data_IF_410414384208
#
_entry.id   IF_410414384208
#
_cell.length_a   1.000
_cell.length_b   1.000
_cell.length_c   1.000
_cell.angle_alpha   90.00
_cell.angle_beta   90.00
_cell.angle_gamma   90.00
#
_symmetry.space_group_name_H-M   'P 1'
#
loop_
_entity.id
_entity.type
_entity.pdbx_description
1 polymer ?
#
# COMPACT_ATOMS: atom_id res chain seq x y z
N UNK A 1 -9.25 3.39 8.37
CA UNK A 1 -7.94 2.98 7.33
C UNK A 1 -6.89 3.83 7.74
N UNK A 2 -6.95 4.83 8.59
CA UNK A 2 -5.89 6.28 8.39
C UNK A 2 -4.89 5.52 9.34
N UNK A 3 -4.82 4.55 10.40
CA UNK A 3 -3.67 4.06 11.05
C UNK A 3 -2.87 3.07 10.16
N UNK A 4 -3.95 2.19 9.41
CA UNK A 4 -3.44 1.46 8.67
C UNK A 4 -2.09 2.10 7.44
N UNK A 5 -2.94 2.97 6.98
CA UNK A 5 -1.73 3.68 5.98
C UNK A 5 -0.95 4.71 6.68
N UNK A 6 -1.07 5.09 7.86
CA UNK A 6 -0.17 5.48 8.74
C UNK A 6 1.43 5.04 8.89
N UNK A 7 0.78 3.78 9.23
CA UNK A 7 1.84 2.70 9.69
C UNK A 7 2.74 2.36 8.60
N UNK A 8 1.96 2.30 7.39
CA UNK A 8 3.00 1.98 6.43
C UNK A 8 3.41 3.16 6.00
N UNK A 9 3.23 4.19 5.82
CA UNK A 9 4.37 5.60 5.47
C UNK A 9 5.44 5.63 6.51
N UNK A 10 5.33 4.64 7.60
CA UNK A 10 6.10 5.36 9.12
C UNK A 10 6.79 4.49 8.84
N UNK A 11 6.59 3.05 8.14
CA UNK A 11 7.67 2.03 8.12
C UNK A 11 8.92 2.93 6.45
N UNK A 12 8.34 3.58 5.54
CA UNK A 12 8.71 4.59 4.22
C UNK A 12 10.04 5.35 5.07
N UNK A 13 8.94 6.06 6.03
CA UNK A 13 9.82 7.14 6.81
C UNK A 13 11.30 6.87 7.62
N UNK A 14 10.76 5.60 8.25
CA UNK A 14 11.99 5.09 9.47
C UNK A 14 12.91 4.02 7.62
N UNK A 15 12.99 3.93 6.95
CA UNK A 15 13.76 3.12 5.96
C UNK A 15 14.29 4.52 5.26
N UNK A 16 13.89 5.88 4.55
CA UNK A 16 14.45 7.14 4.29
C UNK A 16 14.68 7.75 5.15
N UNK A 17 15.44 7.33 6.75
CA UNK A 17 16.18 8.20 7.42
C UNK A 17 17.16 7.56 7.49
N UNK A 18 17.26 6.09 7.15
CA UNK A 18 18.28 5.48 7.66
C UNK A 18 19.21 5.48 6.11
N UNK A 19 18.44 5.52 5.02
CA UNK A 19 18.92 5.60 3.83
C UNK A 19 20.07 6.94 3.62
N UNK A 20 19.25 8.31 4.30
CA UNK A 20 19.68 9.61 3.81
C UNK A 20 20.71 9.49 5.14
N UNK A 21 21.46 8.73 6.01
CA UNK A 21 22.36 8.97 6.84
C UNK A 21 23.22 8.78 6.37
N UNK A 22 24.34 10.22 6.65
CA UNK A 22 25.57 9.80 6.01
C UNK A 22 26.94 8.32 6.55
N UNK A 23 26.57 8.15 7.85
CA UNK A 23 27.31 7.04 8.54
C UNK A 23 26.09 5.44 8.29
N UNK A 24 25.44 4.92 7.04
CA UNK A 24 24.38 3.89 7.04
C UNK A 24 25.29 3.00 7.35
N UNK A 25 25.00 1.72 7.77
CA UNK A 25 25.24 0.17 8.41
C UNK A 25 24.80 0.08 6.74
N UNK A 26 25.92 -1.10 6.54
CA UNK A 26 25.72 -1.51 5.69
C UNK A 26 24.41 -2.20 4.97
N UNK A 27 23.77 -2.92 6.21
CA UNK A 27 22.37 -3.77 5.82
C UNK A 27 21.58 -2.80 6.73
N UNK A 28 20.67 -2.46 6.05
CA UNK A 28 19.20 -1.59 6.66
C UNK A 28 18.13 -2.69 6.88
N UNK A 29 17.94 -2.77 8.03
CA UNK A 29 16.70 -3.83 8.30
C UNK A 29 15.58 -3.29 7.63
N UNK A 30 15.02 -3.59 7.01
CA UNK A 30 13.77 -3.76 5.67
C UNK A 30 12.47 -3.54 6.79
N UNK A 31 11.83 -3.06 7.15
CA UNK A 31 10.29 -3.48 7.57
C UNK A 31 9.23 -2.67 7.02
N UNK A 32 9.79 -2.00 5.46
CA UNK A 32 8.50 -1.98 5.09
C UNK A 32 8.13 -2.96 4.68
N UNK A 33 6.36 -2.97 4.28
CA UNK A 33 4.97 -3.36 4.43
C UNK A 33 5.27 -4.08 2.77
N UNK A 34 5.74 -5.06 2.03
CA UNK A 34 6.18 -5.65 0.63
C UNK A 34 4.21 -5.91 0.20
N UNK A 35 3.16 -6.57 1.06
CA UNK A 35 2.43 -7.07 0.74
C UNK A 35 1.14 -6.81 1.75
N UNK A 36 0.26 -6.01 1.12
CA UNK A 36 -1.42 -6.30 2.02
C UNK A 36 -2.22 -7.14 1.65
N UNK A 37 -2.35 -8.42 2.41
CA UNK A 37 -3.82 -8.79 2.01
C UNK A 37 -5.47 -8.27 2.66
N UNK A 38 -5.84 -8.01 1.63
CA UNK A 38 -7.22 -7.35 1.95
C UNK A 38 -8.60 -8.43 1.97
N UNK A 39 -9.20 -8.46 3.32
CA UNK A 39 -10.01 -9.57 3.33
C UNK A 39 -11.45 -9.22 3.12
N UNK A 40 -11.85 -9.58 1.64
CA UNK A 40 -13.12 -9.28 1.14
C UNK A 40 -14.41 -9.92 1.76
N UNK A 41 -15.37 -9.80 2.53
CA UNK A 41 -16.41 -10.68 3.08
C UNK A 41 -17.32 -11.18 2.04
N UNK A 42 -17.25 -12.54 2.51
CA UNK A 42 -17.99 -13.69 1.67
C UNK A 42 -19.47 -13.18 1.42
N UNK A 43 -19.87 -12.05 0.55
CA UNK A 43 -21.60 -11.39 0.60
C UNK A 43 -22.04 -12.36 -0.06
N UNK A 44 -21.93 -12.58 -1.07
CA UNK A 44 -22.02 -12.96 -2.49
C UNK A 44 -22.65 -11.68 -3.23
N UNK A 45 -22.47 -10.52 -2.83
CA UNK A 45 -22.67 -9.46 -3.67
C UNK A 45 -21.65 -8.34 -4.27
N UNK A 46 -21.84 -6.80 -3.93
CA UNK A 46 -20.67 -6.65 -4.74
C UNK A 46 -19.59 -6.17 -3.45
N UNK A 47 -18.53 -5.61 -4.03
CA UNK A 47 -17.57 -4.83 -2.64
C UNK A 47 -18.58 -3.37 -2.06
N UNK A 48 -18.09 -3.66 -0.64
CA UNK A 48 -18.92 -2.69 0.06
C UNK A 48 -18.19 -1.85 -0.12
N UNK A 49 -19.06 -0.11 -0.58
CA UNK A 49 -18.79 0.87 -0.39
C UNK A 49 -17.00 1.32 0.56
N UNK A 50 -17.31 1.03 1.73
CA UNK A 50 -16.13 1.23 2.37
C UNK A 50 -14.83 0.79 2.20
N UNK A 51 -15.18 -0.36 1.40
CA UNK A 51 -13.94 -1.60 0.53
C UNK A 51 -13.49 -0.93 -0.34
N UNK A 52 -13.85 -0.36 -1.47
CA UNK A 52 -13.34 0.69 -2.27
C UNK A 52 -13.03 1.98 -2.13
N UNK A 53 -12.84 2.30 -1.17
CA UNK A 53 -12.18 3.87 -0.18
C UNK A 53 -10.95 2.87 0.08
N UNK A 54 -11.06 2.07 0.63
CA UNK A 54 -9.70 1.88 1.50
C UNK A 54 -8.90 1.06 0.56
N UNK A 55 -8.94 0.47 -0.49
CA UNK A 55 -8.63 -0.22 -0.94
C UNK A 55 -8.25 0.54 -2.56
N UNK A 56 -8.46 1.79 -2.48
CA UNK A 56 -7.98 3.16 -3.66
C UNK A 56 -6.79 3.30 -2.74
N UNK A 57 -6.83 3.84 -1.37
CA UNK A 57 -5.94 4.38 -0.68
C UNK A 57 -4.74 3.14 -0.46
N UNK A 58 -4.94 2.16 -0.33
CA UNK A 58 -3.83 1.30 -0.04
C UNK A 58 -3.03 0.87 -1.19
N UNK A 59 -3.86 0.81 -2.56
CA UNK A 59 -3.24 0.23 -3.79
C UNK A 59 -1.97 1.71 -3.93
N UNK A 60 -1.86 2.95 -4.17
CA UNK A 60 -1.39 3.70 -3.92
C UNK A 60 -0.02 3.50 -3.23
N UNK A 61 -0.12 2.85 -2.18
CA UNK A 61 0.63 2.76 -1.21
C UNK A 61 1.60 1.29 -0.87
N UNK A 62 1.06 0.39 -1.55
CA UNK A 62 1.65 -1.06 -1.11
C UNK A 62 1.17 -1.93 -2.02
N UNK A 63 1.53 -3.23 -2.17
CA UNK A 63 0.95 -4.53 -2.96
C UNK A 63 -0.14 -4.69 -2.28
N UNK A 64 -1.17 -4.82 -3.32
CA UNK A 64 -2.91 -5.43 -2.58
C UNK A 64 -3.24 -6.24 -2.64
N UNK A 65 -3.19 -7.32 -2.60
CA UNK A 65 -3.58 -8.59 -2.96
C UNK A 65 -4.90 -8.94 -2.60
N UNK A 66 -6.22 -9.08 -3.03
CA UNK A 66 -7.64 -9.07 -2.55
C UNK A 66 -7.88 -11.10 -2.45
N UNK A 67 -8.53 -10.74 -0.86
CA UNK A 67 -8.54 -12.57 -0.74
C UNK A 67 -10.20 -12.55 -0.02
N UNK A 68 -10.93 -13.22 -0.52
CA UNK A 68 -12.41 -13.59 0.17
C UNK A 68 -12.55 -14.42 1.09
N UNK A 69 -12.38 -13.32 2.44
CA UNK A 69 -12.76 -14.69 3.35
C UNK A 69 -13.83 -15.66 4.08
N UNK A 70 -13.57 -16.75 4.62
CA UNK A 70 -14.81 -17.83 4.76
C UNK A 70 -14.92 -18.62 4.00
N UNK A 71 -14.53 -18.24 2.58
CA UNK A 71 -14.96 -19.33 1.39
C UNK A 71 -15.69 -20.50 1.40
N UNK A 72 -15.34 -20.99 2.57
CA UNK A 72 -16.82 -22.11 2.98
C UNK A 72 -18.34 -21.59 3.30
N UNK A 73 -18.36 -20.57 3.18
CA UNK A 73 -19.55 -19.98 3.42
C UNK A 73 -20.22 -19.53 2.12
N UNK A 74 -19.51 -19.80 0.94
CA UNK A 74 -20.01 -19.76 -0.12
C UNK A 74 -20.27 -21.22 -1.08
N UNK A 75 -20.89 -21.57 -1.86
CA UNK A 75 -20.50 -22.95 -2.96
C UNK A 75 -19.75 -22.26 -4.12
N UNK A 76 -19.46 -23.20 -4.65
CA UNK A 76 -18.73 -23.27 -5.77
C UNK A 76 -19.03 -21.99 -6.80
N UNK A 77 -20.02 -22.27 -7.34
CA UNK A 77 -21.35 -21.04 -8.58
C UNK A 77 -21.31 -19.78 -7.52
N UNK A 78 -21.48 -19.59 -6.32
CA UNK A 78 -21.48 -18.34 -5.78
C UNK A 78 -19.84 -17.90 -5.84
N UNK A 79 -18.92 -18.71 -5.52
CA UNK A 79 -17.75 -17.82 -5.21
C UNK A 79 -17.07 -17.66 -6.38
N UNK A 80 -17.71 -18.31 -7.89
CA UNK A 80 -17.01 -18.04 -9.02
C UNK A 80 -17.82 -16.50 -9.67
N UNK A 81 -19.48 -16.77 -9.66
CA UNK A 81 -19.94 -15.21 -9.12
C UNK A 81 -19.54 -14.30 -8.93
N UNK A 82 -18.88 -14.26 -7.44
CA UNK A 82 -18.61 -13.20 -6.66
C UNK A 82 -17.17 -12.96 -6.81
N UNK A 83 -16.50 -13.89 -7.60
CA UNK A 83 -15.16 -13.60 -8.22
C UNK A 83 -15.16 -12.55 -9.18
N UNK A 84 -16.12 -12.46 -10.39
CA UNK A 84 -15.92 -12.06 -11.57
C UNK A 84 -16.53 -10.69 -11.38
N UNK A 85 -17.67 -10.58 -10.28
CA UNK A 85 -18.63 -9.01 -9.80
C UNK A 85 -17.80 -8.28 -9.39
N UNK A 86 -16.55 -8.86 -8.21
CA UNK A 86 -15.49 -8.06 -7.63
C UNK A 86 -14.32 -7.98 -8.77
N UNK A 87 -14.07 -8.46 -9.49
CA UNK A 87 -13.18 -8.12 -10.71
C UNK A 87 -13.09 -6.58 -11.64
N UNK A 88 -14.80 -6.64 -12.02
CA UNK A 88 -15.73 -6.04 -12.80
C UNK A 88 -15.59 -4.64 -11.85
N UNK A 89 -15.57 -4.84 -10.48
CA UNK A 89 -15.57 -3.80 -9.54
C UNK A 89 -13.87 -3.20 -9.83
N UNK A 90 -13.33 -3.91 -9.78
CA UNK A 90 -11.86 -3.23 -9.78
C UNK A 90 -11.48 -2.68 -11.06
N UNK A 91 -11.97 -2.67 -12.10
CA UNK A 91 -12.18 -2.52 -12.93
C UNK A 91 -12.84 -1.01 -13.33
N UNK A 92 -14.04 -0.97 -12.96
CA UNK A 92 -14.71 -0.40 -13.11
C UNK A 92 -14.61 1.00 -11.89
N UNK A 93 -13.46 0.85 -10.64
CA UNK A 93 -13.10 1.87 -9.79
C UNK A 93 -12.15 2.52 -10.04
N UNK A 94 -10.99 1.65 -11.13
CA UNK A 94 -9.74 1.72 -11.37
C UNK A 94 -8.63 1.48 -10.54
N UNK A 95 -8.92 0.32 -9.37
CA UNK A 95 -8.71 -0.26 -8.89
C UNK A 95 -7.62 -0.59 -9.13
N UNK A 96 -6.01 -0.82 -8.43
CA UNK A 96 -4.71 -1.97 -9.30
C UNK A 96 -4.51 -2.75 -8.22
N UNK A 97 -4.76 -3.68 -8.44
CA UNK A 97 -4.21 -4.82 -7.63
C UNK A 97 -3.18 -5.88 -7.78
N UNK A 98 -1.98 -5.76 -7.40
CA UNK A 98 -1.23 -7.23 -7.65
C UNK A 98 -1.74 -8.70 -7.99
N UNK A 99 -0.89 -8.75 -9.00
CA UNK A 99 0.20 -8.53 -9.74
C UNK A 99 0.02 -7.14 -10.91
N UNK A 100 0.61 -6.52 -10.75
CA UNK A 100 1.16 -5.27 -11.74
C UNK A 100 1.05 -6.07 -13.46
N UNK A 101 0.98 -5.38 -14.42
CA UNK A 101 1.68 -5.42 -15.68
C UNK A 101 2.56 -4.92 -15.85
N UNK A 102 3.35 -5.34 -16.05
CA UNK A 102 4.40 -4.59 -16.85
C UNK A 102 5.11 -4.99 -18.28
N UNK A 103 5.87 -4.31 -18.34
CA UNK A 103 5.94 -4.41 -20.41
C UNK A 103 7.44 -5.24 -20.07
N UNK A 104 8.53 -5.07 -19.40
CA UNK A 104 10.01 -5.49 -19.13
C UNK A 104 9.63 -7.23 -18.75
N UNK A 105 8.34 -8.16 -18.21
CA UNK A 105 8.21 -9.38 -17.83
C UNK A 105 8.52 -10.05 -19.08
N UNK A 106 9.29 -11.23 -18.99
CA UNK A 106 9.38 -12.33 -19.96
C UNK A 106 8.23 -12.90 -20.23
N UNK A 107 7.98 -13.85 -21.07
CA UNK A 107 6.97 -14.48 -21.79
C UNK A 107 6.46 -15.53 -20.53
N UNK A 108 7.58 -16.40 -19.63
CA UNK A 108 7.28 -16.89 -18.67
C UNK A 108 6.54 -16.75 -17.46
N UNK A 109 7.43 -14.99 -16.98
CA UNK A 109 6.13 -14.41 -16.17
C UNK A 109 5.25 -13.60 -16.60
N UNK A 110 5.24 -12.97 -17.59
CA UNK A 110 3.86 -13.12 -17.87
C UNK A 110 2.83 -13.81 -18.05
N UNK A 111 2.72 -14.80 -18.41
CA UNK A 111 2.22 -16.50 -18.29
C UNK A 111 1.60 -16.96 -16.66
N UNK A 112 2.64 -16.50 -15.99
CA UNK A 112 2.55 -17.01 -14.28
C UNK A 112 1.83 -15.98 -13.86
N UNK A 113 1.88 -14.68 -14.27
CA UNK A 113 1.34 -13.09 -13.75
C UNK A 113 -0.48 -13.21 -14.65
N UNK A 114 -0.56 -14.08 -15.32
CA UNK A 114 -2.03 -14.02 -16.46
C UNK A 114 -2.73 -15.20 -15.26
N UNK A 115 -1.82 -16.38 -15.24
CA UNK A 115 -2.32 -17.69 -14.52
C UNK A 115 -3.29 -17.22 -12.76
N UNK A 116 -2.21 -16.44 -12.39
CA UNK A 116 -2.77 -15.56 -10.95
C UNK A 116 -3.49 -14.50 -10.94
N UNK A 117 -3.52 -13.85 -11.91
CA UNK A 117 -4.51 -12.93 -12.00
C UNK A 117 -6.01 -13.51 -12.36
N UNK A 118 -6.24 -14.57 -13.09
CA UNK A 118 -7.20 -15.56 -13.34
C UNK A 118 -7.91 -16.22 -11.98
N UNK A 119 -6.88 -16.27 -11.10
CA UNK A 119 -7.49 -16.98 -9.53
C UNK A 119 -7.73 -15.77 -8.74
N UNK A 120 -7.30 -14.56 -8.79
CA UNK A 120 -7.37 -13.81 -7.72
C UNK A 120 -8.80 -12.76 -8.07
N UNK A 121 -9.81 -12.63 -6.70
CA UNK A 121 -9.33 -12.70 -5.67
C UNK A 121 -9.37 -13.99 -5.25
N UNK A 122 -8.13 -14.44 -4.47
CA UNK A 122 -8.21 -15.92 -3.54
C UNK A 122 -9.24 -16.33 -2.76
N UNK A 123 -9.97 -17.29 -2.48
CA UNK A 123 -10.88 -17.71 -2.09
C UNK A 123 -10.71 -19.11 -0.61
N UNK A 124 -10.03 -18.34 0.10
CA UNK A 124 -9.58 -19.01 1.19
C UNK A 124 -10.24 -19.58 2.31
N UNK A 125 -10.13 -20.36 3.23
CA UNK A 125 -10.54 -20.94 4.38
C UNK A 125 -9.33 -21.31 5.12
N UNK A 126 -9.76 -20.22 6.39
CA UNK A 126 -7.93 -20.28 7.20
C UNK A 126 -8.84 -21.38 8.27
N UNK A 127 -7.98 -21.81 9.06
CA UNK A 127 -8.01 -23.16 10.37
C UNK A 127 -6.31 -23.33 11.19
N UNK A 128 -6.41 -23.24 12.42
CA UNK A 128 -5.85 -23.38 13.31
C UNK A 128 -5.66 -24.78 14.12
N UNK A 129 -6.92 -25.49 13.93
CA UNK A 129 -6.97 -26.81 14.36
C UNK A 129 -6.50 -27.38 13.28
N UNK A 130 -5.94 -28.72 14.08
CA UNK A 130 -5.90 -29.98 13.01
C UNK A 130 -6.54 -30.83 12.97
N UNK A 131 -6.96 -31.93 12.64
CA UNK A 131 -8.05 -32.81 11.93
C UNK A 131 -7.09 -34.31 11.65
N UNK A 132 -7.87 -35.41 11.69
CA UNK A 132 -7.75 -36.41 10.60
C UNK A 132 -8.59 -36.67 10.04
N UNK A 133 -7.54 -36.57 8.57
CA UNK A 133 -8.65 -37.09 7.64
C UNK A 133 -7.76 -38.09 7.02
N UNK A 134 -8.18 -39.33 6.54
CA UNK A 134 -7.94 -40.46 6.34
C UNK A 134 -6.25 -40.75 6.92
N UNK A 135 -6.54 -41.05 8.20
CA UNK A 135 -5.15 -41.05 8.84
C UNK A 135 -3.87 -39.95 8.95
N UNK A 136 -4.21 -39.15 8.25
CA UNK A 136 -3.22 -38.10 8.23
C UNK A 136 -3.82 -36.33 8.60
N UNK A 137 -2.93 -36.35 10.04
CA UNK A 137 -2.57 -34.77 10.26
C UNK A 137 -3.05 -33.81 9.68
N UNK A 138 -4.15 -32.95 9.10
CA UNK A 138 -3.83 -31.95 7.92
C UNK A 138 -4.92 -30.25 9.48
N UNK A 139 -4.04 -29.14 8.03
CA UNK A 139 -5.19 -28.23 8.92
C UNK A 139 -6.65 -28.24 8.23
N UNK A 140 -7.59 -28.27 8.95
CA UNK A 140 -8.65 -27.96 8.56
C UNK A 140 -10.11 -27.74 9.36
N UNK A 141 -11.17 -27.62 8.92
CA UNK A 141 -12.31 -27.43 10.27
C UNK A 141 -13.13 -28.62 10.13
N UNK A 142 -13.69 -28.74 11.37
CA UNK A 142 -14.74 -30.04 11.73
C UNK A 142 -16.06 -28.75 11.90
N UNK A 143 -17.14 -29.29 10.79
CA UNK A 143 -18.64 -28.46 10.61
C UNK A 143 -19.33 -29.64 10.73
N UNK A 144 -20.70 -29.57 10.91
CA UNK A 144 -21.71 -30.59 11.01
C UNK A 144 -22.17 -31.26 9.98
N UNK A 145 -21.67 -30.60 8.76
CA UNK A 145 -21.72 -31.57 7.19
C UNK A 145 -20.75 -32.23 6.42
N UNK A 146 -19.61 -31.85 7.46
CA UNK A 146 -18.02 -32.49 7.05
C UNK A 146 -17.12 -31.89 7.11
N UNK A 147 -16.00 -31.99 6.80
CA UNK A 147 -14.64 -31.79 7.14
C UNK A 147 -14.18 -30.71 5.84
N UNK A 148 -13.07 -29.84 6.10
CA UNK A 148 -12.79 -28.93 5.14
C UNK A 148 -10.81 -29.17 5.70
N UNK A 149 -10.43 -29.96 4.61
CA UNK A 149 -8.71 -29.60 4.80
C UNK A 149 -8.41 -28.33 3.76
N UNK A 150 -7.92 -27.81 4.69
CA UNK A 150 -7.39 -25.95 4.12
C UNK A 150 -5.82 -26.41 3.15
N UNK A 151 -5.91 -27.55 2.69
CA UNK A 151 -4.67 -28.13 2.37
C UNK A 151 -5.05 -28.50 0.99
N UNK A 152 -6.18 -28.75 0.48
CA UNK A 152 -6.92 -29.47 -0.27
C UNK A 152 -7.26 -28.22 -1.54
N UNK A 153 -6.79 -27.87 -2.46
CA UNK A 153 -7.31 -27.42 -3.96
C UNK A 153 -8.86 -27.87 -3.90
N UNK A 154 -9.39 -28.56 -3.63
CA UNK A 154 -10.60 -28.79 -4.37
C UNK A 154 -11.53 -27.97 -3.19
N UNK A 155 -11.18 -27.88 -1.93
CA UNK A 155 -11.79 -27.31 -0.81
C UNK A 155 -11.93 -25.68 -0.85
N UNK A 156 -10.33 -25.15 -1.10
CA UNK A 156 -10.23 -23.80 -1.25
C UNK A 156 -8.57 -23.51 -1.74
N UNK A 157 -8.81 -22.12 -2.03
CA UNK A 157 -7.44 -21.58 -2.81
C UNK A 157 -6.66 -21.36 -1.82
N UNK A 158 -6.54 -21.87 -0.38
CA UNK A 158 -5.33 -21.15 0.50
C UNK A 158 -3.91 -21.89 0.12
N UNK A 159 -3.92 -22.97 -0.60
CA UNK A 159 -2.76 -23.52 -1.48
C UNK A 159 -1.87 -22.53 -2.62
N UNK A 160 -3.07 -22.06 -3.13
CA UNK A 160 -2.72 -20.95 -4.44
C UNK A 160 -2.26 -19.51 -3.91
N UNK A 161 -2.78 -19.38 -2.79
CA UNK A 161 -2.32 -18.15 -1.87
C UNK A 161 -1.16 -18.13 -0.98
N UNK A 162 -0.53 -19.34 -0.41
CA UNK A 162 0.82 -19.41 0.07
C UNK A 162 1.85 -19.57 -0.82
N UNK A 163 1.25 -20.48 -2.01
CA UNK A 163 2.22 -20.74 -2.89
C UNK A 163 3.09 -18.99 -3.49
N UNK A 164 2.23 -18.52 -3.96
CA UNK A 164 1.75 -17.31 -4.42
C UNK A 164 3.12 -16.48 -3.76
N UNK A 165 2.51 -16.30 -2.37
CA UNK A 165 3.26 -15.60 -0.94
C UNK A 165 4.55 -15.82 -1.51
N UNK A 166 5.26 -17.30 -0.52
CA UNK A 166 6.42 -18.02 -0.21
C UNK A 166 7.18 -18.57 -1.61
N UNK A 167 7.09 -18.89 -2.78
CA UNK A 167 7.70 -19.24 -3.89
C UNK A 167 7.39 -18.42 -5.12
N UNK A 168 6.51 -17.97 -5.23
CA UNK A 168 6.60 -17.31 -6.73
C UNK A 168 6.91 -15.68 -6.66
N UNK A 169 6.06 -14.88 -6.05
CA UNK A 169 6.17 -13.69 -6.57
C UNK A 169 6.47 -12.68 -5.10
N UNK A 170 7.34 -13.55 -3.62
CA UNK A 170 7.98 -13.35 -2.72
C UNK A 170 9.11 -12.06 -2.72
N UNK A 171 10.16 -12.45 -4.19
CA UNK A 171 10.76 -10.97 -4.76
C UNK A 171 10.09 -10.34 -5.55
N UNK A 172 9.39 -10.47 -6.56
CA UNK A 172 8.86 -9.40 -7.30
C UNK A 172 7.31 -8.68 -6.34
N UNK A 173 7.08 -8.95 -5.08
CA UNK A 173 6.62 -7.96 -3.92
C UNK A 173 7.36 -6.73 -3.58
N UNK A 174 8.77 -7.84 -2.70
CA UNK A 174 9.26 -6.75 -2.15
C UNK A 174 10.37 -5.62 -3.35
N UNK A 175 11.03 -6.34 -4.69
CA UNK A 175 10.99 -5.52 -5.58
C UNK A 175 10.34 -4.05 -5.94
N UNK A 176 8.94 -4.30 -6.25
CA UNK A 176 7.93 -3.59 -6.38
C UNK A 176 8.01 -2.31 -5.52
N UNK A 177 7.46 -3.21 -4.36
CA UNK A 177 7.98 -2.25 -3.13
C UNK A 177 8.74 -1.30 -2.82
N UNK A 178 10.01 -1.26 -3.49
CA UNK A 178 11.12 -0.70 -2.99
C UNK A 178 11.09 0.60 -4.56
N UNK A 179 10.89 0.05 -5.81
CA UNK A 179 10.77 0.64 -6.97
C UNK A 179 9.95 1.29 -7.26
N UNK A 180 8.69 1.06 -7.20
CA UNK A 180 7.22 2.01 -7.29
C UNK A 180 6.76 2.52 -5.90
N UNK A 181 6.38 1.68 -5.02
CA UNK A 181 5.64 2.23 -3.73
C UNK A 181 6.81 3.08 -3.09
N UNK A 182 7.73 2.60 -2.46
CA UNK A 182 9.13 3.36 -1.69
C UNK A 182 9.65 4.98 -2.33
N UNK A 183 10.00 4.64 -3.41
CA UNK A 183 10.27 5.27 -4.88
C UNK A 183 9.38 6.96 -4.75
N UNK A 184 8.13 6.26 -4.73
CA UNK A 184 6.95 7.13 -5.05
C UNK A 184 6.70 8.16 -4.07
N UNK A 185 7.03 7.28 -2.90
CA UNK A 185 7.04 8.16 -1.29
C UNK A 185 7.90 9.21 -0.89
N UNK A 186 9.65 8.40 -1.63
CA UNK A 186 10.83 9.38 -1.61
C UNK A 186 10.73 10.23 -2.16
N UNK A 187 10.25 10.55 -3.41
CA UNK A 187 10.50 11.08 -4.33
C UNK A 187 9.37 12.37 -4.06
N UNK A 188 7.86 12.06 -3.48
CA UNK A 188 7.30 13.07 -2.69
C UNK A 188 8.01 13.83 -1.49
N UNK A 189 8.30 13.26 -0.65
CA UNK A 189 9.09 13.55 0.60
C UNK A 189 10.36 14.42 0.46
N UNK A 190 11.55 14.10 -0.38
CA UNK A 190 12.41 14.83 -1.14
C UNK A 190 11.88 16.46 -1.70
N UNK A 191 11.04 15.98 -2.90
CA UNK A 191 10.07 17.66 -3.30
C UNK A 191 9.78 18.29 -1.97
N UNK A 192 8.72 18.03 -0.88
CA UNK A 192 8.30 18.68 0.16
C UNK A 192 9.38 19.16 1.25
N UNK A 193 10.98 18.78 1.14
CA UNK A 193 11.64 19.07 2.00
C UNK A 193 12.64 20.26 0.82
N UNK A 194 12.37 20.18 -0.45
CA UNK A 194 13.26 20.99 -0.93
C UNK A 194 12.09 22.67 -1.34
N UNK A 195 10.93 22.38 -1.13
CA UNK A 195 9.87 23.33 -1.21
C UNK A 195 10.31 24.04 -0.06
N UNK A 196 9.65 23.23 1.08
CA UNK A 196 10.26 24.28 2.53
C UNK A 196 11.80 24.52 2.82
N UNK A 197 13.13 24.04 2.47
CA UNK A 197 14.09 25.20 2.47
C UNK A 197 13.83 26.15 1.45
N UNK A 198 13.23 26.07 0.41
CA UNK A 198 12.90 27.44 -0.39
C UNK A 198 12.14 28.84 0.09
N UNK A 199 10.82 28.23 0.82
CA UNK A 199 10.49 28.63 1.44
C UNK A 199 10.76 29.81 2.89
N UNK A 200 12.04 28.47 3.63
CA UNK A 200 12.85 29.50 4.64
C UNK A 200 13.66 30.29 3.81
N UNK A 201 14.49 30.63 2.56
CA UNK A 201 15.57 31.24 1.50
C UNK A 201 14.24 32.68 1.33
N UNK A 202 13.02 32.28 0.85
CA UNK A 202 12.31 33.61 0.46
C UNK A 202 11.52 34.87 1.42
N UNK A 203 12.17 34.20 3.02
CA UNK A 203 11.51 35.42 3.87
C UNK A 203 12.51 36.10 4.76
N UNK A 204 14.07 35.74 3.89
CA UNK A 204 15.37 36.80 4.56
C UNK A 204 15.44 37.57 3.49
N UNK A 205 15.10 37.86 2.47
CA UNK A 205 15.55 38.99 1.28
C UNK A 205 14.01 40.37 0.58
N UNK A 206 14.07 40.95 1.86
CA UNK A 206 13.70 41.98 1.54
C UNK A 206 14.32 43.17 1.36
N UNK A 207 15.49 43.54 0.25
CA UNK A 207 15.67 44.54 0.36
C UNK A 207 15.43 45.94 1.03
N UNK A 208 16.09 46.16 2.16
CA UNK A 208 16.03 47.41 2.93
C UNK A 208 16.22 48.59 2.21
N UNK A 209 15.05 48.99 1.21
CA UNK A 209 15.12 50.66 0.35
C UNK A 209 15.83 51.44 1.44
N UNK A 210 16.90 51.98 0.86
CA UNK A 210 17.73 53.59 1.53
C UNK A 210 16.87 54.45 1.74
N UNK A 211 15.58 54.54 1.05
CA UNK A 211 14.97 55.80 0.99
C UNK A 211 14.18 56.09 2.18
N UNK A 212 14.04 55.68 3.21
CA UNK A 212 13.75 55.76 4.49
C UNK A 212 14.23 56.86 5.77
N UNK A 213 15.37 56.46 5.27
CA UNK A 213 16.36 57.54 6.45
C UNK A 213 16.62 59.16 5.82
N UNK A 214 15.90 59.42 4.52
CA UNK A 214 16.28 60.70 4.52
C UNK A 214 14.62 61.50 5.25
N UNK A 215 13.81 60.99 5.48
CA UNK A 215 12.70 61.67 6.38
C UNK A 215 12.92 62.54 7.16
N UNK A 216 13.29 61.39 8.13
CA UNK A 216 13.92 61.76 9.80
C UNK A 216 15.09 62.99 9.98
N UNK A 217 15.51 63.59 8.77
CA UNK A 217 16.43 64.26 9.33
C UNK A 217 15.51 65.53 8.45
N UNK A 218 14.62 65.85 8.21
CA UNK A 218 14.05 67.02 7.56
C UNK A 218 12.69 67.40 8.81
N UNK A 219 12.50 67.13 9.59
CA UNK A 219 11.76 67.18 11.19
C UNK A 219 12.36 67.94 11.87
N UNK A 220 13.49 67.54 11.87
CA UNK A 220 14.62 68.44 13.11
C UNK A 220 14.64 69.65 12.57
N UNK A 221 14.69 70.27 11.89
CA UNK A 221 15.38 71.40 10.91
C UNK A 221 14.04 72.50 11.66
N UNK A 222 12.95 71.77 11.67
CA UNK A 222 11.22 73.48 11.91
C UNK A 222 11.23 73.50 12.99
N UNK A 223 11.68 73.12 14.22
CA UNK A 223 11.39 73.29 15.56
C UNK A 223 11.78 74.47 16.19
N UNK A 224 12.24 75.35 15.75
CA UNK A 224 14.02 76.41 16.59
C UNK A 224 13.60 77.88 15.51
N UNK A 225 12.40 78.40 15.86
CA UNK A 225 12.14 79.71 15.52
C UNK A 225 10.81 80.35 15.85
N UNK A 226 10.35 80.64 17.63
CA UNK A 226 9.56 81.59 17.68
C UNK A 226 10.08 81.60 19.18
N UNK A 227 10.71 82.85 19.25
CA UNK A 227 10.76 83.13 20.86
C UNK A 227 11.68 84.67 20.97
N UNK A 228 10.49 85.57 21.53
CA UNK A 228 10.30 87.05 22.07
C UNK A 228 10.70 87.89 20.43
#
# INVERSE_FOLDING_TARGET
WDPIVKYIKDQHSAYLRKELTAQRERYIQDTRIHCCLYFISPTGHALKPIDIVVLKKLSETVNVVPVIAKSDSLTLEERQMFKDRIKEEFAFHNIRMYPYDNEEYDSEESAMNSQIKSIIPFAVVGSERNINVDGKVVRGRQNRWGTINVEDERHCEFVYLRDFLTRTHLQDLIETTSQIHYESFRAKQLLALKESSAQVHGQGSRPISPSADRELSRQSQRGAMNGY
#
